data_IF_202298372963
#
_entry.id   IF_202298372963
#
_cell.length_a   1.000
_cell.length_b   1.000
_cell.length_c   1.000
_cell.angle_alpha   90.00
_cell.angle_beta   90.00
_cell.angle_gamma   90.00
#
_symmetry.space_group_name_H-M   'P 1'
#
loop_
_entity.id
_entity.type
_entity.pdbx_description
1 polymer ?
#
# COMPACT_ATOMS: atom_id res chain seq x y z
N UNK A 1 5.95 2.05 -30.74
CA UNK A 1 4.78 1.17 -30.53
C UNK A 1 4.65 0.60 -29.69
N UNK A 2 3.62 0.75 -28.57
CA UNK A 2 3.88 0.07 -27.66
C UNK A 2 2.40 -1.30 -27.60
N UNK A 3 2.97 -2.28 -27.75
CA UNK A 3 1.44 -3.50 -27.27
C UNK A 3 1.33 -3.81 -25.86
N UNK A 4 0.07 -3.87 -25.07
CA UNK A 4 -0.50 -4.03 -24.26
C UNK A 4 -1.06 -5.86 -24.34
N UNK A 5 -0.64 -6.40 -23.77
CA UNK A 5 -1.38 -7.69 -23.76
C UNK A 5 -2.20 -8.33 -22.61
N UNK A 6 -3.35 -8.91 -22.15
CA UNK A 6 -4.63 -8.66 -21.29
C UNK A 6 -3.75 -10.22 -20.54
N UNK A 7 -3.39 -10.49 -19.44
CA UNK A 7 -3.35 -11.38 -18.88
C UNK A 7 -4.40 -12.40 -18.40
N UNK A 8 -4.35 -13.14 -18.74
CA UNK A 8 -5.71 -14.44 -18.06
C UNK A 8 -5.98 -14.40 -17.14
N UNK A 9 -5.05 -14.56 -16.35
CA UNK A 9 -5.37 -14.06 -14.14
C UNK A 9 -4.14 -13.17 -14.32
N UNK A 10 -4.93 -11.92 -13.26
CA UNK A 10 -3.72 -11.29 -12.92
C UNK A 10 -2.74 -11.68 -12.14
N UNK A 11 -1.81 -10.95 -12.26
CA UNK A 11 -0.39 -11.23 -12.08
C UNK A 11 -0.37 -11.71 -10.65
N UNK A 12 -0.66 -10.64 -9.64
CA UNK A 12 -0.76 -10.69 -8.54
C UNK A 12 -2.11 -10.82 -7.68
N UNK A 13 -2.21 -11.57 -6.63
CA UNK A 13 -3.66 -12.40 -5.83
C UNK A 13 -3.68 -10.72 -4.54
N UNK A 14 -5.15 -10.02 -3.78
CA UNK A 14 -5.03 -9.34 -3.50
C UNK A 14 -5.94 -8.94 -2.88
N UNK A 15 -6.29 -8.94 -1.51
CA UNK A 15 -7.32 -9.35 -0.66
C UNK A 15 -8.52 -8.32 -0.94
N UNK A 16 -8.06 -7.27 -1.56
CA UNK A 16 -9.04 -5.95 -1.55
C UNK A 16 -7.86 -4.98 -2.70
N UNK A 17 -8.25 -4.94 -4.02
CA UNK A 17 -8.06 -4.50 -4.89
C UNK A 17 -7.93 -2.96 -4.92
N UNK A 18 -9.09 -2.25 -4.51
CA UNK A 18 -9.55 -0.99 -4.31
C UNK A 18 -8.99 -0.57 -3.80
N UNK A 19 -8.20 -1.09 -2.35
CA UNK A 19 -7.18 -0.70 -1.37
C UNK A 19 -6.03 -0.64 -1.71
N UNK A 20 -5.52 -1.83 -3.15
CA UNK A 20 -4.25 -1.32 -3.31
C UNK A 20 -4.04 -0.49 -4.20
N UNK A 21 -4.75 -0.47 -5.02
CA UNK A 21 -5.24 0.94 -6.12
C UNK A 21 -4.60 2.26 -5.31
N UNK A 22 -5.62 2.29 -4.45
CA UNK A 22 -5.36 3.62 -3.35
C UNK A 22 -4.00 3.72 -2.26
N UNK A 23 -3.77 2.51 -2.15
CA UNK A 23 -1.68 2.98 -1.95
C UNK A 23 -1.10 3.04 -3.08
N UNK A 24 -1.27 2.62 -3.97
CA UNK A 24 -0.25 2.68 -5.25
C UNK A 24 -0.39 4.14 -5.29
N UNK A 25 -1.68 4.85 -5.80
CA UNK A 25 -1.75 6.13 -5.89
C UNK A 25 -1.33 7.09 -4.84
N UNK A 26 -1.38 6.70 -3.37
CA UNK A 26 -1.28 7.46 -2.26
C UNK A 26 0.77 7.27 -2.87
N UNK A 27 1.31 6.38 -2.77
CA UNK A 27 2.49 6.19 -3.17
C UNK A 27 3.25 7.05 -4.38
N UNK A 28 2.69 7.36 -5.37
CA UNK A 28 2.42 7.99 -6.35
C UNK A 28 2.37 10.06 -6.37
N UNK A 29 1.18 9.99 -5.68
CA UNK A 29 0.81 11.19 -5.37
C UNK A 29 2.21 12.09 -5.18
N UNK A 30 2.92 11.72 -4.19
CA UNK A 30 4.20 12.52 -3.75
C UNK A 30 5.71 11.87 -4.13
N UNK A 31 5.76 11.83 -5.22
CA UNK A 31 7.22 11.38 -5.86
C UNK A 31 8.72 11.61 -5.37
N UNK A 32 8.42 12.79 -4.36
CA UNK A 32 9.63 12.93 -3.38
C UNK A 32 9.89 12.49 -1.69
N UNK A 33 8.37 12.03 -1.78
CA UNK A 33 7.91 11.72 -0.10
C UNK A 33 8.60 10.37 0.10
N UNK A 34 9.21 9.87 1.43
CA UNK A 34 8.92 8.31 1.92
C UNK A 34 7.60 7.59 1.59
N UNK A 35 7.33 6.46 1.34
CA UNK A 35 6.13 5.88 1.33
C UNK A 35 5.33 6.08 2.84
N UNK A 36 6.06 5.83 3.85
CA UNK A 36 5.57 6.39 5.04
C UNK A 36 4.53 8.28 5.01
N UNK A 37 4.89 8.99 4.46
CA UNK A 37 4.53 10.06 4.31
C UNK A 37 3.53 10.55 2.91
N UNK A 38 3.74 9.82 2.12
CA UNK A 38 2.61 8.90 1.07
C UNK A 38 1.16 8.50 1.56
N UNK A 39 1.40 7.16 2.24
CA UNK A 39 0.49 6.85 2.86
C UNK A 39 -0.47 7.89 3.74
N UNK A 40 0.15 8.65 5.02
CA UNK A 40 -0.28 9.37 5.77
C UNK A 40 -1.35 10.23 4.94
N UNK A 41 -0.63 10.89 4.32
CA UNK A 41 -1.34 11.85 3.56
C UNK A 41 -2.45 12.03 2.72
N UNK A 42 -2.70 10.73 2.68
CA UNK A 42 -4.10 10.35 1.71
C UNK A 42 -5.00 10.05 2.03
N UNK A 43 -6.25 10.66 2.30
CA UNK A 43 -7.63 10.77 3.18
C UNK A 43 -8.52 9.11 2.75
N UNK A 44 -8.01 8.90 1.42
CA UNK A 44 -7.94 7.15 1.58
C UNK A 44 -7.56 6.03 2.02
N UNK A 45 -6.68 6.44 3.09
CA UNK A 45 -6.22 5.18 4.06
C UNK A 45 -6.50 5.74 5.36
N UNK A 46 -7.54 4.99 5.40
CA UNK A 46 -7.86 5.33 7.38
C UNK A 46 -6.80 4.21 8.28
N UNK A 47 -5.68 4.89 8.19
CA UNK A 47 -4.80 4.17 9.28
C UNK A 47 -4.07 5.05 9.87
N UNK A 48 -3.53 4.73 11.31
CA UNK A 48 -2.72 5.48 11.76
C UNK A 48 -0.83 5.88 11.20
N UNK A 49 0.01 6.94 11.95
CA UNK A 49 1.49 6.95 11.83
C UNK A 49 1.97 5.71 11.83
N UNK A 50 1.80 4.94 12.63
CA UNK A 50 2.02 4.26 13.62
C UNK A 50 1.79 2.20 12.48
N UNK A 51 0.70 2.27 12.38
CA UNK A 51 0.15 1.15 11.66
C UNK A 51 1.13 1.28 10.72
N UNK A 52 0.71 2.25 9.49
CA UNK A 52 1.63 2.86 8.82
C UNK A 52 3.26 2.40 8.62
N UNK A 53 3.78 2.70 9.34
CA UNK A 53 5.49 1.97 9.66
C UNK A 53 5.29 0.98 9.93
N UNK A 54 4.72 0.39 10.68
CA UNK A 54 4.44 -1.43 11.28
C UNK A 54 4.27 -1.99 9.95
N UNK A 55 3.48 -1.51 9.21
CA UNK A 55 2.55 -2.20 7.80
C UNK A 55 4.12 -2.19 6.86
N UNK A 56 4.82 -1.16 6.62
CA UNK A 56 6.42 -0.52 6.41
C UNK A 56 7.23 -1.77 6.83
N UNK A 57 7.56 -2.04 7.85
CA UNK A 57 8.31 -3.05 8.84
C UNK A 57 8.00 -4.02 8.57
N UNK A 58 6.77 -4.45 8.78
CA UNK A 58 6.35 -6.04 8.16
C UNK A 58 6.73 -6.52 6.76
N UNK A 59 6.45 -5.21 5.94
CA UNK A 59 6.90 -5.51 4.32
C UNK A 59 8.21 -5.88 4.35
N UNK A 60 9.46 -5.77 5.32
CA UNK A 60 10.61 -5.96 5.33
C UNK A 60 11.40 -4.37 4.67
N UNK A 61 10.74 -3.56 4.41
CA UNK A 61 11.15 -2.18 4.22
C UNK A 61 11.85 -0.95 5.30
N UNK A 62 12.24 -0.59 5.09
CA UNK A 62 13.07 0.73 5.52
C UNK A 62 12.06 1.50 5.46
N UNK A 63 11.68 2.31 7.28
CA UNK A 63 10.29 4.07 7.24
C UNK A 63 11.30 5.15 6.06
N UNK A 64 12.56 4.79 5.05
CA UNK A 64 12.98 6.00 4.37
C UNK A 64 13.01 5.22 2.76
N UNK A 65 11.99 3.90 2.60
CA UNK A 65 11.64 3.74 1.52
C UNK A 65 10.16 4.83 0.55
N UNK A 66 10.85 4.92 -0.29
CA UNK A 66 9.76 5.05 -1.29
C UNK A 66 9.03 4.63 -2.16
N UNK A 67 7.74 5.50 -2.31
CA UNK A 67 6.64 4.23 -3.07
C UNK A 67 7.15 3.49 -5.15
N UNK A 68 8.25 4.84 -5.10
CA UNK A 68 8.82 3.83 -7.12
C UNK A 68 10.01 2.63 -6.53
N UNK A 69 9.97 2.45 -4.81
CA UNK A 69 11.12 1.10 -4.93
C UNK A 69 10.34 -0.17 -4.56
N UNK A 70 8.79 0.02 -4.67
CA UNK A 70 7.94 -1.32 -4.35
C UNK A 70 8.33 -1.79 -5.62
N UNK A 71 7.97 -2.98 -6.47
CA UNK A 71 7.01 -4.12 -7.13
C UNK A 71 6.02 -3.95 -6.88
N UNK A 72 4.79 -4.73 -7.83
CA UNK A 72 3.49 -5.73 -8.04
C UNK A 72 3.10 -6.40 -6.66
N UNK A 73 4.04 -7.02 -6.62
CA UNK A 73 3.67 -8.30 -5.49
C UNK A 73 3.91 -7.58 -4.03
N UNK A 74 4.88 -6.17 -4.33
CA UNK A 74 4.95 -5.61 -2.49
C UNK A 74 3.82 -4.27 -2.20
N UNK A 75 3.24 -4.24 -3.77
CA UNK A 75 2.04 -3.72 -3.56
C UNK A 75 0.43 -4.81 -3.09
N UNK A 76 0.63 -5.68 -3.52
CA UNK A 76 -0.41 -6.30 -3.14
C UNK A 76 -0.25 -7.18 -1.39
N UNK A 77 1.32 -7.22 -1.32
CA UNK A 77 1.61 -8.03 -0.09
C UNK A 77 1.03 -6.48 1.08
N UNK A 78 1.77 -5.59 0.66
CA UNK A 78 1.63 -3.66 1.45
C UNK A 78 0.16 -3.83 1.93
N UNK A 79 -1.17 -3.79 0.65
CA UNK A 79 -2.31 -3.96 0.77
C UNK A 79 -3.05 -4.87 1.64
N UNK A 80 -2.21 -5.89 1.41
CA UNK A 80 -3.51 -6.97 2.40
C UNK A 80 -2.42 -6.80 4.29
N UNK A 81 -1.39 -6.44 4.71
CA UNK A 81 -1.05 -5.79 5.27
C UNK A 81 -1.76 -4.86 5.92
N UNK A 82 -2.02 -3.96 5.22
CA UNK A 82 -2.55 -2.36 5.64
C UNK A 82 -4.08 -3.05 5.83
N UNK A 83 -4.72 -4.20 5.16
CA UNK A 83 -6.39 -3.84 5.33
C UNK A 83 -6.51 -4.81 6.78
N UNK A 84 -5.46 -5.66 7.04
CA UNK A 84 -5.40 -6.34 8.37
C UNK A 84 -5.43 -5.45 9.37
N UNK A 85 -4.62 -4.49 9.35
CA UNK A 85 -4.39 -3.21 10.55
C UNK A 85 -5.83 -2.44 10.73
N UNK A 86 -5.94 -1.93 9.51
CA UNK A 86 -7.40 -0.97 9.17
C UNK A 86 -8.44 -1.67 9.98
N UNK A 87 -8.81 -3.03 10.36
CA UNK A 87 -9.80 -4.50 10.71
C UNK A 87 -9.53 -4.15 12.28
N UNK A 88 -8.01 -3.78 12.48
CA UNK A 88 -7.90 -4.24 14.22
C UNK A 88 -7.90 -2.96 14.94
N UNK A 89 -7.50 -1.89 13.95
CA UNK A 89 -7.88 -0.29 14.74
C UNK A 89 -9.11 0.08 14.51
N UNK A 90 -10.16 -0.73 13.94
CA UNK A 90 -11.32 -0.37 14.11
C UNK A 90 -12.32 -1.39 14.46
N UNK A 91 -11.66 -2.58 15.07
CA UNK A 91 -11.91 -3.08 16.88
C UNK A 91 -11.83 -2.81 17.92
N UNK A 92 -11.05 -1.90 17.86
CA UNK A 92 -10.75 -1.49 19.42
C UNK A 92 -11.50 0.15 19.55
N UNK A 93 -12.21 0.38 18.59
CA UNK A 93 -13.31 1.30 18.68
C UNK A 93 -14.14 0.90 19.12
N UNK A 94 -15.05 -0.48 18.99
CA UNK A 94 -15.98 -0.90 19.91
C UNK A 94 -16.46 -1.06 21.20
#
# INVERSE_FOLDING_TARGET
MIRLECHEEPPVQVKDEKLMFRIIRASFNQRRKTLANGLKNSPEISLSREGIEQAIAELGKGASVRGEALNLEEFATLSNIVGRLQQEENGTKA
#
